data_IF_889607782192
#
_entry.id   IF_889607782192
#
_cell.length_a   1.000
_cell.length_b   1.000
_cell.length_c   1.000
_cell.angle_alpha   90.00
_cell.angle_beta   90.00
_cell.angle_gamma   90.00
#
_symmetry.space_group_name_H-M   'P 1'
#
loop_
_entity.id
_entity.type
_entity.pdbx_description
1 polymer ?
#
# COMPACT_ATOMS: atom_id res chain seq x y z
N UNK A 1 17.54 -7.30 -3.10
CA UNK A 1 17.05 -6.61 -4.27
C UNK A 1 17.47 -4.95 -3.88
N UNK A 2 18.35 -4.50 -4.56
CA UNK A 2 18.97 -2.67 -3.64
C UNK A 2 17.29 -2.07 -4.46
N UNK A 3 16.50 -1.70 -3.70
CA UNK A 3 15.72 -0.46 -4.05
C UNK A 3 16.48 0.74 -3.15
N UNK A 4 16.16 1.92 -4.43
CA UNK A 4 17.23 2.98 -4.03
C UNK A 4 16.33 3.91 -3.04
N UNK A 5 16.54 3.03 -1.60
CA UNK A 5 15.49 4.07 -0.45
C UNK A 5 16.29 4.87 0.44
N UNK A 6 16.24 5.48 0.88
CA UNK A 6 16.52 6.66 1.73
C UNK A 6 17.07 6.00 3.32
N UNK A 7 15.53 5.07 3.63
CA UNK A 7 15.83 4.70 4.99
C UNK A 7 14.69 3.97 4.70
N UNK A 8 14.52 2.82 6.09
CA UNK A 8 13.44 1.59 5.70
C UNK A 8 13.14 1.71 7.77
N UNK A 9 11.93 2.05 7.71
CA UNK A 9 11.74 1.40 9.12
C UNK A 9 10.80 -0.32 9.65
N UNK A 10 11.55 -0.68 10.54
CA UNK A 10 10.83 -1.91 10.80
C UNK A 10 9.81 -1.88 11.64
N UNK A 11 8.63 -2.06 11.04
CA UNK A 11 7.56 -1.51 11.97
C UNK A 11 7.24 -2.74 13.08
N UNK A 12 7.90 -3.98 12.98
CA UNK A 12 8.07 -4.76 13.73
C UNK A 12 8.63 -4.47 15.53
N UNK A 13 9.62 -3.56 15.39
CA UNK A 13 10.30 -3.04 16.36
C UNK A 13 10.42 -1.71 16.90
N UNK A 14 10.07 -0.82 15.59
CA UNK A 14 9.72 1.02 16.03
C UNK A 14 8.42 1.01 15.26
N UNK A 15 7.82 2.38 16.26
CA UNK A 15 6.61 3.10 15.33
C UNK A 15 6.70 4.03 14.90
N UNK A 16 6.91 3.74 13.47
CA UNK A 16 7.17 5.51 12.75
C UNK A 16 6.12 6.41 13.27
N UNK A 17 4.97 6.67 13.93
CA UNK A 17 4.35 7.41 14.30
C UNK A 17 4.76 8.44 15.54
N UNK A 18 6.09 7.33 16.28
CA UNK A 18 6.85 8.21 17.33
C UNK A 18 8.24 9.26 16.55
N UNK A 19 8.21 8.83 15.36
CA UNK A 19 9.51 9.43 15.02
C UNK A 19 9.30 11.10 15.03
N UNK A 20 10.42 12.15 15.48
CA UNK A 20 10.30 13.58 15.29
C UNK A 20 10.40 13.61 13.47
N UNK A 21 10.97 12.63 12.64
CA UNK A 21 10.87 13.35 10.93
C UNK A 21 9.29 13.49 10.91
N UNK A 22 9.26 14.66 9.89
CA UNK A 22 7.69 14.97 9.00
C UNK A 22 8.52 14.75 7.80
N UNK A 23 7.52 13.96 6.89
CA UNK A 23 7.08 13.84 5.75
C UNK A 23 6.12 15.15 4.59
N UNK A 24 6.40 15.13 3.48
CA UNK A 24 5.60 15.72 2.75
C UNK A 24 4.16 14.77 2.26
N UNK A 25 4.57 13.68 1.98
CA UNK A 25 3.98 12.83 1.18
C UNK A 25 3.91 11.62 2.35
N UNK A 26 2.78 11.11 2.93
CA UNK A 26 2.51 9.54 3.49
C UNK A 26 1.32 8.79 2.69
N UNK A 27 2.14 7.90 1.64
CA UNK A 27 1.31 6.75 1.26
C UNK A 27 1.19 5.70 2.16
N UNK A 28 -0.48 5.22 2.20
CA UNK A 28 -0.38 3.78 3.21
C UNK A 28 -0.90 3.25 2.53
N UNK A 29 -0.32 2.53 1.80
CA UNK A 29 -0.47 1.29 0.71
C UNK A 29 -1.46 0.09 1.28
N UNK A 30 -1.62 -0.13 2.42
CA UNK A 30 -2.42 -0.87 2.87
C UNK A 30 -3.59 -0.89 4.00
N UNK A 31 -3.69 0.78 4.30
CA UNK A 31 -4.73 1.41 4.66
C UNK A 31 -5.08 1.20 6.16
N UNK A 32 -4.31 0.85 6.47
CA UNK A 32 -3.79 0.30 8.14
C UNK A 32 -3.85 1.73 9.41
N UNK A 33 -3.75 2.76 8.40
CA UNK A 33 -3.53 4.39 9.40
C UNK A 33 -4.58 5.12 8.97
N UNK A 34 -4.35 5.53 9.88
CA UNK A 34 -5.95 6.62 10.00
C UNK A 34 -5.27 8.66 9.53
N UNK A 35 -6.14 9.24 9.14
CA UNK A 35 -5.45 10.34 8.43
C UNK A 35 -5.12 11.32 10.13
N UNK A 36 -5.90 10.89 11.47
CA UNK A 36 -5.28 11.72 12.49
C UNK A 36 -3.96 11.17 13.05
N UNK A 37 -3.70 9.59 12.54
CA UNK A 37 -2.44 9.29 12.80
C UNK A 37 -1.33 9.47 12.10
N UNK A 38 -1.23 9.55 10.99
CA UNK A 38 -0.98 10.45 9.55
C UNK A 38 -0.40 11.50 10.04
N UNK A 39 -1.31 12.51 10.05
CA UNK A 39 -0.73 13.70 10.32
C UNK A 39 0.07 14.20 11.12
N UNK A 40 0.65 13.40 12.89
CA UNK A 40 1.16 13.66 13.03
C UNK A 40 2.81 13.45 12.95
N UNK A 41 3.20 12.75 11.49
CA UNK A 41 3.95 13.11 10.82
C UNK A 41 4.38 13.56 9.13
N UNK A 42 3.08 13.95 9.27
CA UNK A 42 3.54 15.43 8.33
C UNK A 42 3.38 16.41 8.61
N UNK A 43 4.42 16.85 7.28
CA UNK A 43 5.32 18.27 7.51
C UNK A 43 3.23 19.07 7.61
N UNK A 44 4.09 20.63 7.43
CA UNK A 44 2.64 21.69 7.97
C UNK A 44 1.74 20.84 6.83
N UNK A 45 2.35 21.52 5.54
CA UNK A 45 1.49 21.32 3.93
C UNK A 45 1.31 20.02 3.42
N UNK A 46 1.55 18.82 4.31
CA UNK A 46 1.41 17.30 4.09
C UNK A 46 0.40 16.51 3.38
N UNK A 47 0.63 15.68 2.69
CA UNK A 47 -0.51 15.11 2.00
C UNK A 47 -0.49 13.55 2.72
N UNK A 48 -1.65 12.88 2.95
CA UNK A 48 -1.86 11.48 3.45
C UNK A 48 -2.87 11.13 2.46
N UNK A 49 -2.19 9.81 1.57
CA UNK A 49 -2.53 9.36 0.22
C UNK A 49 -2.87 7.92 1.14
N UNK A 50 -4.37 7.14 1.14
CA UNK A 50 -4.42 5.74 1.16
C UNK A 50 -5.38 5.50 -0.34
N UNK A 51 -5.39 3.62 -0.13
CA UNK A 51 -5.61 3.29 -0.72
C UNK A 51 -7.40 2.89 -0.27
N UNK A 52 -7.35 2.71 1.13
CA UNK A 52 -8.67 2.48 1.80
C UNK A 52 -9.80 3.67 1.80
N UNK A 53 -10.74 3.32 1.18
CA UNK A 53 -11.81 4.31 1.14
C UNK A 53 -12.73 3.97 2.54
N UNK A 54 -12.63 5.06 3.20
CA UNK A 54 -13.55 4.70 4.47
C UNK A 54 -14.00 6.03 5.11
N UNK A 55 -15.32 5.39 5.35
CA UNK A 55 -16.44 6.72 5.60
C UNK A 55 -16.04 7.91 6.37
N UNK A 56 -15.26 7.21 7.51
CA UNK A 56 -14.15 8.21 8.34
C UNK A 56 -13.44 9.11 7.79
N UNK A 57 -12.85 8.96 6.45
CA UNK A 57 -12.22 9.96 5.58
C UNK A 57 -12.71 10.81 4.89
N UNK A 58 -14.53 10.76 4.76
CA UNK A 58 -15.12 11.43 4.28
C UNK A 58 -15.72 12.82 5.11
N UNK A 59 -15.79 12.57 6.10
CA UNK A 59 -15.53 13.37 7.66
C UNK A 59 -14.92 14.17 8.11
N UNK A 60 -13.47 13.95 7.84
CA UNK A 60 -12.42 14.67 7.73
C UNK A 60 -12.11 15.42 6.19
N UNK A 61 -12.98 15.37 5.77
CA UNK A 61 -12.82 16.28 4.30
C UNK A 61 -13.72 17.39 4.01
N UNK A 62 -14.75 17.81 5.41
CA UNK A 62 -15.13 19.03 5.77
C UNK A 62 -14.04 19.98 6.50
N UNK A 63 -13.44 18.74 7.49
CA UNK A 63 -12.74 19.68 8.22
C UNK A 63 -11.67 20.06 7.76
N UNK A 64 -10.92 19.63 6.40
CA UNK A 64 -9.79 19.43 6.26
C UNK A 64 -9.56 21.09 4.84
N UNK A 65 -11.00 21.46 4.74
CA UNK A 65 -11.08 22.98 4.36
C UNK A 65 -10.35 24.29 5.30
N UNK A 66 -10.74 23.78 6.60
CA UNK A 66 -9.87 25.01 7.23
C UNK A 66 -8.39 24.35 7.70
N UNK A 67 -7.69 22.84 7.32
CA UNK A 67 -6.39 22.43 7.92
C UNK A 67 -5.44 22.41 6.64
N UNK A 68 -4.55 22.99 6.98
CA UNK A 68 -3.32 23.06 5.65
C UNK A 68 -3.24 21.37 5.40
N UNK A 69 -2.62 20.36 6.12
CA UNK A 69 -2.65 19.13 5.99
C UNK A 69 -4.27 18.47 5.09
N UNK A 70 -3.37 18.05 4.17
CA UNK A 70 -4.65 17.25 3.43
C UNK A 70 -4.58 15.60 3.24
N UNK A 71 -5.83 15.02 3.15
CA UNK A 71 -5.61 14.02 2.69
C UNK A 71 -6.46 13.34 1.80
N UNK A 72 -6.29 12.47 1.10
CA UNK A 72 -6.63 11.74 -0.41
C UNK A 72 -6.69 10.48 -0.50
N UNK A 73 -7.91 9.86 -1.27
CA UNK A 73 -8.05 8.59 -1.37
C UNK A 73 -7.85 8.01 -3.04
N UNK A 74 -6.65 7.14 -2.94
CA UNK A 74 -6.78 6.69 -4.43
C UNK A 74 -7.35 5.73 -4.42
N UNK A 75 -8.79 5.61 -4.74
CA UNK A 75 -9.53 4.75 -5.77
C UNK A 75 -8.59 3.41 -5.92
N UNK A 76 -8.23 1.80 -6.12
CA UNK A 76 -7.21 1.26 -7.19
C UNK A 76 -7.95 1.24 -8.59
N UNK A 77 -7.45 1.82 -9.57
CA UNK A 77 -8.07 2.27 -10.80
C UNK A 77 -9.36 0.99 -11.47
N UNK A 78 -9.94 1.40 -12.55
CA UNK A 78 -10.37 1.02 -13.54
C UNK A 78 -9.20 -0.24 -14.15
N UNK A 79 -9.38 -1.26 -13.72
CA UNK A 79 -8.37 -2.26 -14.17
C UNK A 79 -9.03 -2.34 -16.27
N UNK A 80 -7.89 -1.94 -17.24
CA UNK A 80 -8.47 -2.37 -18.74
C UNK A 80 -7.35 -3.43 -19.02
N UNK A 81 -8.12 -3.86 -20.32
CA UNK A 81 -7.16 -4.41 -21.13
C UNK A 81 -5.99 -3.64 -21.26
N UNK A 82 -5.56 -2.44 -21.87
CA UNK A 82 -4.61 -2.22 -22.37
C UNK A 82 -3.33 -2.16 -21.11
N UNK A 83 -4.01 -1.76 -19.75
CA UNK A 83 -3.38 -1.71 -18.61
C UNK A 83 -2.68 -3.03 -18.61
N UNK A 84 -3.42 -4.20 -18.58
CA UNK A 84 -2.68 -5.75 -18.37
C UNK A 84 -1.80 -6.10 -19.26
N UNK A 85 -1.80 -5.47 -20.59
CA UNK A 85 -1.20 -5.62 -21.52
C UNK A 85 0.05 -4.83 -21.25
N UNK A 86 0.00 -3.59 -20.92
CA UNK A 86 1.19 -2.87 -20.58
C UNK A 86 2.26 -3.36 -19.84
N UNK A 87 1.42 -4.26 -18.35
CA UNK A 87 1.90 -4.46 -17.30
C UNK A 87 3.01 -5.38 -18.10
N UNK A 88 2.10 -7.09 -18.96
CA UNK A 88 2.80 -7.78 -19.27
C UNK A 88 4.31 -7.87 -20.29
N UNK A 89 4.01 -6.52 -21.02
CA UNK A 89 5.14 -5.63 -21.80
C UNK A 89 6.40 -6.02 -20.44
N UNK A 90 6.03 -5.07 -19.77
CA UNK A 90 6.92 -4.34 -18.58
C UNK A 90 7.36 -5.57 -17.79
N UNK A 91 6.61 -6.41 -17.35
CA UNK A 91 7.00 -7.60 -17.26
C UNK A 91 8.38 -8.94 -18.42
N UNK A 92 8.29 -8.62 -19.23
CA UNK A 92 8.64 -9.69 -20.64
C UNK A 92 10.19 -8.60 -20.58
N UNK A 93 9.65 -7.23 -20.57
CA UNK A 93 11.23 -6.71 -20.90
C UNK A 93 12.04 -6.39 -19.78
N UNK A 94 11.73 -6.72 -18.61
CA UNK A 94 12.65 -7.18 -17.64
C UNK A 94 12.35 -5.53 -16.49
N UNK A 95 11.57 -4.85 -16.63
CA UNK A 95 11.42 -3.55 -16.24
C UNK A 95 10.51 -3.56 -15.01
N UNK A 96 9.77 -4.45 -14.82
CA UNK A 96 8.89 -4.99 -13.47
C UNK A 96 9.42 -6.42 -12.99
N UNK A 97 9.86 -6.52 -12.33
CA UNK A 97 9.76 -7.78 -11.37
C UNK A 97 8.77 -8.37 -10.32
N UNK A 98 7.95 -8.94 -10.82
CA UNK A 98 7.20 -9.48 -9.39
C UNK A 98 7.34 -10.21 -8.85
N UNK A 99 7.49 -9.47 -7.28
CA UNK A 99 8.11 -10.86 -6.34
C UNK A 99 6.91 -11.70 -6.24
N UNK A 100 7.01 -13.16 -6.24
CA UNK A 100 6.25 -14.08 -6.41
C UNK A 100 7.24 -14.80 -5.07
N UNK A 101 6.17 -14.94 -3.94
CA UNK A 101 6.96 -15.24 -2.93
C UNK A 101 6.23 -16.73 -2.44
N UNK A 102 5.12 -17.88 -2.88
CA UNK A 102 4.95 -19.01 -2.87
C UNK A 102 3.86 -19.19 -3.59
N UNK A 103 4.27 -20.31 -4.02
CA UNK A 103 2.86 -21.11 -5.06
C UNK A 103 2.26 -22.17 -4.49
N UNK A 104 1.34 -22.04 -4.77
CA UNK A 104 -0.13 -23.40 -4.34
C UNK A 104 -0.52 -23.90 -5.29
N UNK A 105 -0.90 -25.58 -5.20
CA UNK A 105 -1.83 -26.08 -6.53
C UNK A 105 -3.36 -25.84 -5.70
N UNK A 106 -3.89 -25.68 -6.83
CA UNK A 106 -5.67 -25.62 -6.59
C UNK A 106 -5.85 -25.88 -5.59
N UNK A 107 -5.27 -27.14 -5.23
CA UNK A 107 -5.88 -28.00 -4.17
C UNK A 107 -5.34 -27.42 -2.82
N UNK A 108 -4.87 -26.68 -2.66
CA UNK A 108 -4.20 -26.18 -1.65
C UNK A 108 -5.05 -24.72 -1.68
N UNK A 109 -5.72 -24.03 -2.33
CA UNK A 109 -6.31 -23.02 -2.01
C UNK A 109 -6.81 -22.61 -0.76
N UNK A 110 -7.13 -23.47 0.04
CA UNK A 110 -7.51 -23.02 1.28
C UNK A 110 -6.20 -22.40 2.23
N UNK A 111 -4.78 -22.93 2.16
CA UNK A 111 -3.88 -23.20 2.25
C UNK A 111 -3.34 -21.75 1.82
N UNK A 112 -3.37 -21.28 1.02
CA UNK A 112 -3.24 -19.99 0.28
C UNK A 112 -3.55 -18.71 0.62
N UNK A 113 -5.03 -19.08 0.93
CA UNK A 113 -6.38 -17.87 1.32
C UNK A 113 -5.87 -17.51 2.68
N UNK A 114 -5.70 -18.75 3.62
CA UNK A 114 -5.06 -18.47 5.50
C UNK A 114 -3.59 -17.70 5.17
N UNK A 115 -2.99 -17.94 4.64
CA UNK A 115 -1.59 -17.80 4.33
C UNK A 115 -1.74 -16.19 4.30
N UNK A 116 -2.09 -15.74 3.05
CA UNK A 116 -2.89 -14.48 2.55
C UNK A 116 -3.67 -13.74 3.71
N UNK A 117 -4.73 -14.13 4.71
CA UNK A 117 -5.80 -13.33 5.43
C UNK A 117 -4.70 -13.29 6.30
N UNK A 118 -3.27 -13.79 6.88
CA UNK A 118 -2.73 -13.61 8.29
C UNK A 118 -2.41 -12.60 7.81
N UNK A 119 -1.94 -11.97 6.50
CA UNK A 119 -1.46 -10.36 6.34
C UNK A 119 0.02 -10.18 6.75
N UNK A 120 0.63 -11.12 6.47
CA UNK A 120 1.88 -11.77 6.68
C UNK A 120 3.05 -12.01 5.07
N UNK A 121 1.62 -11.77 4.13
CA UNK A 121 2.55 -12.28 2.94
C UNK A 121 3.65 -11.06 2.38
N UNK A 122 4.82 -11.48 1.79
CA UNK A 122 5.93 -10.75 1.64
C UNK A 122 6.02 -10.61 -0.21
N UNK A 123 5.18 -11.09 -0.63
CA UNK A 123 4.97 -11.19 -2.07
C UNK A 123 3.53 -12.09 -2.90
N UNK A 124 3.41 -12.17 -4.33
CA UNK A 124 2.46 -12.32 -4.45
C UNK A 124 2.58 -13.73 -4.15
N UNK A 125 1.32 -14.30 -3.91
CA UNK A 125 0.94 -15.96 -3.84
C UNK A 125 -0.17 -16.23 -5.07
N UNK A 126 0.67 -17.21 -5.51
CA UNK A 126 -0.42 -17.73 -6.63
C UNK A 126 -0.72 -18.92 -6.59
N UNK A 127 -1.77 -19.60 -7.39
CA UNK A 127 -2.16 -20.59 -7.61
C UNK A 127 -2.17 -21.21 -9.26
N UNK A 128 -1.77 -22.57 -9.19
CA UNK A 128 -1.55 -23.59 -10.74
C UNK A 128 -2.72 -24.10 -10.81
N UNK A 129 -3.29 -24.58 -11.44
CA UNK A 129 -3.96 -25.45 -12.05
C UNK A 129 -3.10 -26.20 -13.09
N UNK A 130 -3.24 -27.81 -12.67
CA UNK A 130 -2.87 -28.62 -13.62
C UNK A 130 -3.78 -29.53 -13.86
#
# INVERSE_FOLDING_TARGET
MNFNIDDVVDYTKEDILSSSKKYDIVFDANGNLSFPKASKILSANGIYVTTKNNIYNNIDVAKQLFQRKKSRVVLSGRTSTANLDLFRMWIEDGKIKPIIEKIFSFDQYLDAYNHLKSGRAKGKILLTFN
#
